data_IF_202570538681
#
_entry.id   IF_202570538681
#
_cell.length_a   1.000
_cell.length_b   1.000
_cell.length_c   1.000
_cell.angle_alpha   90.00
_cell.angle_beta   90.00
_cell.angle_gamma   90.00
#
_symmetry.space_group_name_H-M   'P 1'
#
loop_
_entity.id
_entity.type
_entity.pdbx_description
1 polymer ?
#
# COMPACT_ATOMS: atom_id res chain seq x y z
N UNK A 1 2.98 2.12 9.89
CA UNK A 1 1.63 2.16 9.43
C UNK A 1 1.36 3.01 8.32
N UNK A 2 1.20 4.50 8.74
CA UNK A 2 0.97 5.25 7.67
C UNK A 2 1.53 6.32 7.62
N UNK A 3 2.57 5.88 6.51
CA UNK A 3 3.86 6.84 6.01
C UNK A 3 3.03 7.51 4.67
N UNK A 4 2.78 8.32 4.25
CA UNK A 4 2.96 9.06 3.09
C UNK A 4 4.55 9.44 2.85
N UNK A 5 5.51 9.24 1.96
CA UNK A 5 6.21 9.71 1.63
C UNK A 5 6.08 11.37 1.35
N UNK A 6 6.35 11.95 2.88
CA UNK A 6 6.26 13.66 2.59
C UNK A 6 7.09 14.23 1.99
N UNK A 7 7.13 15.42 1.26
CA UNK A 7 8.06 15.77 0.90
C UNK A 7 8.92 16.55 1.96
N UNK A 8 10.07 15.76 2.41
CA UNK A 8 11.33 16.59 3.27
C UNK A 8 11.87 15.66 3.86
N UNK A 9 11.31 14.30 4.23
CA UNK A 9 11.79 13.28 5.02
C UNK A 9 13.00 12.82 4.09
N UNK A 10 14.03 13.43 5.03
CA UNK A 10 15.82 13.29 4.18
C UNK A 10 16.25 11.52 4.79
N UNK A 11 15.70 11.07 3.80
CA UNK A 11 16.28 9.99 4.02
C UNK A 11 16.84 9.44 2.03
N UNK A 12 18.28 9.42 2.42
CA UNK A 12 18.86 9.21 1.23
C UNK A 12 18.74 7.93 0.02
N UNK A 13 18.44 7.00 0.50
CA UNK A 13 18.52 5.65 0.04
C UNK A 13 17.06 5.91 -0.52
N UNK A 14 16.13 6.80 0.04
CA UNK A 14 14.36 7.10 -0.74
C UNK A 14 14.52 8.33 -2.03
N UNK A 15 15.77 8.78 -1.57
CA UNK A 15 15.92 10.19 -2.97
C UNK A 15 15.57 9.85 -4.77
N UNK A 16 15.70 8.68 -4.74
CA UNK A 16 15.52 8.09 -6.01
C UNK A 16 14.14 8.24 -6.55
N UNK A 17 13.53 8.64 -6.15
CA UNK A 17 11.91 9.22 -6.52
C UNK A 17 11.50 10.03 -6.16
N UNK A 18 12.03 11.05 -7.20
CA UNK A 18 11.79 12.53 -7.41
C UNK A 18 10.76 12.45 -8.13
N UNK A 19 10.49 11.70 -8.69
CA UNK A 19 8.86 11.63 -9.53
C UNK A 19 8.08 11.27 -9.02
N UNK A 20 7.60 10.93 -7.74
CA UNK A 20 6.70 10.42 -7.24
C UNK A 20 6.14 11.83 -6.42
N UNK A 21 6.74 13.02 -6.02
CA UNK A 21 5.79 14.26 -5.46
C UNK A 21 4.98 13.88 -4.04
N UNK A 22 5.80 12.83 -3.52
CA UNK A 22 5.26 13.22 -2.07
C UNK A 22 4.03 11.94 -2.20
N UNK A 23 3.54 11.54 -2.83
CA UNK A 23 2.69 10.54 -3.38
C UNK A 23 2.88 8.97 -3.09
N UNK A 24 2.53 7.95 -2.64
CA UNK A 24 2.60 6.90 -3.00
C UNK A 24 1.54 6.09 -1.96
N UNK A 25 1.82 4.67 -1.94
CA UNK A 25 1.18 3.96 -1.59
C UNK A 25 1.15 4.23 -0.29
N UNK A 26 0.23 3.42 0.84
CA UNK A 26 0.34 3.31 2.23
C UNK A 26 1.21 2.01 2.65
N UNK A 27 2.11 2.21 3.78
CA UNK A 27 2.53 0.71 3.99
C UNK A 27 3.80 -0.15 2.89
N UNK A 28 4.13 0.67 2.11
CA UNK A 28 4.96 -0.08 0.77
C UNK A 28 5.86 -0.75 1.82
N UNK A 29 5.96 -2.07 0.82
CA UNK A 29 7.16 -3.01 1.27
C UNK A 29 8.18 -3.22 2.14
N UNK A 30 8.67 -2.17 0.78
CA UNK A 30 10.55 -2.07 1.32
C UNK A 30 10.44 -0.83 3.26
N UNK A 31 9.31 0.12 3.00
CA UNK A 31 9.24 1.01 4.38
C UNK A 31 8.58 0.06 5.22
N UNK A 32 7.63 -1.53 5.08
CA UNK A 32 7.23 -1.83 6.42
C UNK A 32 8.29 -2.95 6.72
N UNK A 33 9.17 -3.60 5.79
CA UNK A 33 10.45 -3.92 6.08
C UNK A 33 11.41 -3.71 7.05
N UNK A 34 11.80 -1.84 6.80
CA UNK A 34 13.26 -1.17 7.38
C UNK A 34 12.21 -1.08 8.80
N UNK A 35 10.69 -0.38 9.22
CA UNK A 35 10.16 -0.30 10.04
C UNK A 35 10.24 -1.49 11.04
N UNK A 36 9.65 -2.71 10.29
CA UNK A 36 9.44 -3.76 10.92
C UNK A 36 11.11 -4.38 11.76
N UNK A 37 12.28 -4.14 11.05
CA UNK A 37 13.68 -4.43 11.23
C UNK A 37 14.12 -3.34 12.41
N UNK A 38 13.97 -2.15 12.40
CA UNK A 38 14.03 -1.37 13.68
C UNK A 38 13.82 -1.51 15.02
N UNK A 39 12.21 -2.36 14.64
CA UNK A 39 11.39 -2.08 16.06
C UNK A 39 12.00 -3.57 16.97
N UNK A 40 12.02 -4.52 15.60
CA UNK A 40 13.28 -5.56 16.32
C UNK A 40 14.24 -6.04 17.14
N UNK A 41 15.23 -4.49 16.80
CA UNK A 41 15.92 -4.44 17.57
C UNK A 41 15.70 -3.72 19.40
N UNK A 42 14.27 -3.54 19.61
CA UNK A 42 13.70 -2.98 20.77
C UNK A 42 12.90 -3.65 21.36
N UNK A 43 12.09 -4.36 20.15
CA UNK A 43 10.52 -5.16 20.78
C UNK A 43 10.67 -6.69 20.36
N UNK A 44 10.59 -7.30 21.25
CA UNK A 44 10.93 -9.08 20.59
C UNK A 44 9.45 -9.54 19.83
N UNK A 45 9.49 -10.38 19.36
CA UNK A 45 8.61 -10.48 17.79
C UNK A 45 7.38 -10.83 18.23
N UNK A 46 7.31 -11.52 19.15
CA UNK A 46 6.16 -12.22 19.77
C UNK A 46 5.08 -10.56 20.34
N UNK A 47 5.29 -9.34 20.68
CA UNK A 47 4.82 -8.12 21.15
C UNK A 47 4.73 -7.31 19.94
N UNK A 48 5.19 -7.20 18.87
CA UNK A 48 5.12 -6.62 17.56
C UNK A 48 3.76 -7.33 16.54
N UNK A 49 3.37 -5.99 16.19
CA UNK A 49 1.87 -6.46 15.47
C UNK A 49 2.54 -5.29 14.06
N UNK A 50 2.02 -6.17 12.73
CA UNK A 50 2.48 -5.64 11.88
C UNK A 50 1.05 -5.32 11.18
N UNK A 51 1.04 -4.20 11.03
CA UNK A 51 -0.25 -3.35 10.41
C UNK A 51 -0.08 -3.05 9.07
N UNK A 52 -1.40 -3.67 8.61
CA UNK A 52 -1.59 -3.38 7.15
C UNK A 52 -2.46 -2.74 6.72
N UNK A 53 -2.44 -1.78 5.15
CA UNK A 53 -3.50 -0.83 5.14
C UNK A 53 -4.68 -2.12 4.52
N UNK A 54 -6.05 -1.80 4.57
CA UNK A 54 -7.37 -2.78 3.77
C UNK A 54 -7.93 -1.48 2.78
N UNK A 55 -7.26 -0.34 2.32
CA UNK A 55 -7.71 0.83 1.57
C UNK A 55 -6.47 1.15 0.21
N UNK A 56 -7.33 2.02 -0.71
CA UNK A 56 -5.88 2.54 -1.65
C UNK A 56 -5.73 3.96 -1.52
N UNK A 57 -5.01 4.38 -2.13
CA UNK A 57 -4.70 5.86 -2.10
C UNK A 57 -4.88 6.55 -3.24
N UNK A 58 -5.92 7.20 -3.74
CA UNK A 58 -6.15 7.67 -4.82
C UNK A 58 -5.40 9.26 -4.93
N UNK A 59 -4.95 9.85 -5.88
CA UNK A 59 -4.19 11.03 -6.00
C UNK A 59 -4.39 11.80 -7.85
N UNK A 60 -5.12 12.74 -7.35
CA UNK A 60 -5.73 13.45 -8.40
C UNK A 60 -4.03 14.46 -8.43
N UNK A 61 -3.25 14.28 -9.63
CA UNK A 61 -1.82 15.18 -9.98
C UNK A 61 -1.65 16.39 -10.89
N UNK A 62 -3.13 16.32 -11.38
CA UNK A 62 -3.16 17.48 -12.56
C UNK A 62 -3.54 18.76 -11.86
N UNK A 63 -3.16 19.95 -11.62
CA UNK A 63 -3.34 21.04 -11.31
C UNK A 63 -3.67 21.22 -9.40
N UNK A 64 -2.51 20.43 -9.21
CA UNK A 64 -2.34 20.44 -7.92
C UNK A 64 -2.76 19.08 -6.94
N UNK A 65 -1.70 18.68 -6.18
CA UNK A 65 -2.16 16.82 -5.83
C UNK A 65 -2.58 17.09 -4.61
N UNK A 66 -4.28 16.02 -5.04
CA UNK A 66 -5.12 16.15 -4.02
C UNK A 66 -5.55 14.45 -3.76
N UNK A 67 -4.79 13.98 -2.59
CA UNK A 67 -5.47 12.68 -2.65
C UNK A 67 -6.72 11.99 -1.67
N UNK A 68 -6.87 10.73 -1.47
CA UNK A 68 -8.41 10.57 -0.86
C UNK A 68 -7.93 9.04 -0.99
N UNK A 69 -8.65 8.62 0.37
CA UNK A 69 -8.75 6.95 1.22
C UNK A 69 -9.78 6.54 0.07
N UNK A 70 -9.48 5.27 -0.64
CA UNK A 70 -10.44 4.62 -1.00
C UNK A 70 -10.88 2.71 -0.79
N UNK A 71 -11.61 2.67 -0.58
CA UNK A 71 -12.04 1.25 0.11
C UNK A 71 -12.38 0.42 -0.59
N UNK A 72 -11.67 0.48 -1.90
CA UNK A 72 -11.74 -0.77 -3.08
C UNK A 72 -10.17 -0.72 -3.67
N UNK A 73 -10.15 -2.27 -4.08
CA UNK A 73 -9.03 -2.85 -4.65
C UNK A 73 -8.59 -2.17 -6.44
N UNK A 74 -9.62 -1.39 -6.77
CA UNK A 74 -9.68 -1.04 -8.07
C UNK A 74 -9.89 0.31 -8.34
N UNK A 75 -9.67 1.48 -9.29
CA UNK A 75 -10.24 2.50 -9.57
C UNK A 75 -11.55 2.15 -10.30
N UNK A 76 -12.53 3.25 -10.57
CA UNK A 76 -13.98 3.40 -10.89
C UNK A 76 -13.51 3.22 -12.40
N UNK A 77 -13.96 2.36 -12.92
CA UNK A 77 -14.08 2.17 -14.62
C UNK A 77 -14.18 3.22 -15.39
N UNK A 78 -13.60 4.07 -16.52
CA UNK A 78 -13.60 4.82 -16.89
C UNK A 78 -14.13 4.98 -18.63
N UNK A 79 -16.06 5.34 -18.73
CA UNK A 79 -16.37 4.71 -19.92
C UNK A 79 -16.54 3.76 -20.22
N UNK A 80 -16.77 2.54 -18.97
CA UNK A 80 -16.84 0.98 -18.87
C UNK A 80 -15.58 0.31 -19.21
N UNK A 81 -14.33 1.14 -18.92
CA UNK A 81 -13.27 0.51 -19.21
C UNK A 81 -12.59 0.31 -17.86
N UNK A 82 -11.74 -0.31 -17.12
CA UNK A 82 -10.73 -0.71 -16.15
C UNK A 82 -9.64 -0.38 -16.60
N UNK A 83 -9.10 0.82 -15.95
CA UNK A 83 -7.44 1.15 -16.06
C UNK A 83 -6.34 -0.03 -16.01
N UNK A 84 -5.53 -0.26 -17.05
CA UNK A 84 -4.62 -1.60 -16.23
C UNK A 84 -3.58 -1.05 -15.18
N UNK A 85 -3.81 -2.16 -14.28
CA UNK A 85 -2.85 -2.30 -13.29
C UNK A 85 -1.57 -2.21 -14.03
N UNK A 86 -0.63 -1.33 -13.07
CA UNK A 86 1.29 -1.48 -13.00
C UNK A 86 1.83 -1.83 -11.86
N UNK A 87 2.43 -3.07 -11.86
CA UNK A 87 3.05 -3.72 -10.77
C UNK A 87 4.21 -2.89 -10.30
N UNK A 88 4.35 -2.55 -9.23
CA UNK A 88 5.20 -1.52 -8.38
C UNK A 88 6.50 -2.85 -7.60
N UNK A 89 7.49 -3.25 -9.00
CA UNK A 89 8.31 -4.44 -7.82
C UNK A 89 8.99 -4.38 -6.56
N UNK A 90 9.13 -3.14 -6.12
CA UNK A 90 9.92 -2.41 -5.16
C UNK A 90 8.82 -2.38 -3.85
N UNK A 91 7.90 -1.75 -4.03
CA UNK A 91 7.13 -1.34 -3.45
C UNK A 91 5.62 -2.62 -3.24
N UNK A 92 5.75 -3.51 -3.79
CA UNK A 92 4.83 -4.68 -4.41
C UNK A 92 3.57 -4.16 -3.96
N UNK A 93 3.31 -3.03 -4.66
CA UNK A 93 1.47 -2.56 -4.45
C UNK A 93 1.52 -2.30 -6.43
N UNK A 94 -0.16 -2.45 -6.91
CA UNK A 94 -0.57 -2.35 -8.15
C UNK A 94 -0.92 -0.89 -7.60
N UNK A 95 -0.38 -0.02 -8.75
CA UNK A 95 -0.75 1.36 -9.19
C UNK A 95 -1.25 1.26 -10.15
N UNK A 96 -2.55 2.18 -10.57
CA UNK A 96 -3.41 2.61 -11.76
C UNK A 96 -2.48 4.18 -12.05
N UNK A 97 -2.55 4.15 -13.29
CA UNK A 97 -2.28 6.00 -13.93
C UNK A 97 -4.02 5.84 -14.98
N UNK A 98 -4.47 7.11 -14.83
CA UNK A 98 -6.06 7.29 -15.39
C UNK A 98 -6.59 8.51 -15.61
N UNK A 99 -7.08 9.11 -16.40
CA UNK A 99 -7.46 10.41 -16.50
C UNK A 99 -9.13 9.84 -16.00
N UNK A 100 -9.61 10.58 -15.08
CA UNK A 100 -11.04 10.65 -14.03
C UNK A 100 -12.04 11.04 -14.52
N UNK A 101 -12.92 11.44 -14.38
CA UNK A 101 -14.03 11.75 -14.89
C UNK A 101 -14.28 13.45 -14.26
N UNK A 102 -13.35 13.65 -13.42
CA UNK A 102 -13.36 15.08 -12.91
C UNK A 102 -12.08 15.99 -13.88
N UNK A 103 -11.60 15.32 -14.82
CA UNK A 103 -10.71 15.72 -16.17
C UNK A 103 -9.48 15.98 -15.24
N UNK A 104 -9.12 15.05 -13.93
CA UNK A 104 -7.46 15.19 -13.56
C UNK A 104 -6.89 14.10 -14.07
N UNK A 105 -5.37 13.67 -14.07
CA UNK A 105 -5.04 12.63 -14.07
C UNK A 105 -4.99 11.80 -12.68
N UNK A 106 -5.09 10.97 -12.48
CA UNK A 106 -5.26 10.32 -11.20
C UNK A 106 -4.07 9.12 -11.05
N UNK A 107 -3.21 9.05 -10.04
CA UNK A 107 -2.40 7.85 -9.69
C UNK A 107 -3.20 7.01 -8.58
N UNK A 108 -3.49 5.88 -8.65
CA UNK A 108 -4.24 4.89 -7.80
C UNK A 108 -3.19 3.91 -7.24
N UNK A 109 -2.80 3.61 -5.69
CA UNK A 109 -2.05 3.09 -4.78
C UNK A 109 -3.11 1.49 -4.08
N UNK A 110 -3.11 0.18 -4.86
CA UNK A 110 -4.07 -0.50 -4.57
C UNK A 110 -3.70 -1.52 -3.15
N UNK A 111 -4.10 -1.51 -2.25
CA UNK A 111 -3.93 -2.37 -1.47
C UNK A 111 -4.89 -3.71 -1.39
N UNK A 112 -4.33 -4.44 -2.54
CA UNK A 112 -5.77 -5.33 -3.18
C UNK A 112 -4.56 -6.88 -2.56
N UNK A 113 -4.85 -7.80 -2.77
CA UNK A 113 -4.76 -9.28 -2.40
C UNK A 113 -3.17 -9.35 -2.76
N UNK A 114 -2.80 -9.35 -3.65
CA UNK A 114 -1.07 -9.45 -4.27
C UNK A 114 -0.79 -8.42 -3.75
N UNK A 115 -0.88 -7.50 -3.35
CA UNK A 115 0.21 -6.51 -2.43
C UNK A 115 -0.20 -6.90 -0.90
N UNK A 116 -1.22 -7.51 -0.32
CA UNK A 116 -1.30 -8.35 0.85
C UNK A 116 -0.70 -9.70 1.04
N UNK A 117 -0.51 -10.36 0.00
CA UNK A 117 0.35 -11.34 0.30
C UNK A 117 1.51 -11.31 0.38
N UNK A 118 2.11 -10.04 -0.51
CA UNK A 118 3.71 -9.88 -0.25
C UNK A 118 3.87 -9.69 0.64
N UNK A 119 3.43 -8.59 1.69
CA UNK A 119 3.27 -8.12 3.06
C UNK A 119 3.05 -9.45 4.44
N UNK A 120 2.09 -10.25 4.17
CA UNK A 120 2.29 -11.63 4.48
C UNK A 120 3.08 -12.37 4.50
N UNK A 121 4.00 -12.48 3.62
CA UNK A 121 4.99 -12.92 3.10
C UNK A 121 6.40 -12.86 4.26
N UNK A 122 6.44 -11.56 3.84
CA UNK A 122 7.58 -10.26 4.87
C UNK A 122 7.17 -10.76 6.12
N UNK A 123 6.00 -10.99 6.75
CA UNK A 123 6.09 -11.37 8.11
C UNK A 123 6.29 -12.51 8.62
N UNK A 124 6.31 -13.29 7.64
CA UNK A 124 6.70 -14.92 7.92
C UNK A 124 8.43 -14.84 8.09
N UNK A 125 9.12 -14.12 7.41
CA UNK A 125 10.02 -13.88 6.53
C UNK A 125 10.83 -13.18 7.71
N UNK A 126 9.77 -12.57 8.47
CA UNK A 126 10.86 -11.55 9.96
C UNK A 126 10.39 -12.28 10.66
N UNK A 127 9.23 -13.49 11.17
CA UNK A 127 8.52 -14.30 12.19
C UNK A 127 7.88 -13.14 13.06
N UNK A 128 7.17 -12.60 12.19
CA UNK A 128 6.13 -12.00 12.87
C UNK A 128 4.88 -12.42 12.73
N UNK A 129 4.06 -12.99 13.80
CA UNK A 129 2.80 -14.14 13.80
C UNK A 129 1.83 -13.09 14.48
N UNK A 130 2.07 -11.83 14.63
CA UNK A 130 0.58 -11.11 15.02
C UNK A 130 0.68 -9.58 13.74
N UNK A 131 -0.12 -9.53 12.94
CA UNK A 131 -1.32 -8.44 12.07
C UNK A 131 -2.20 -7.72 12.12
N UNK A 132 -2.93 -6.59 12.16
CA UNK A 132 -3.73 -6.11 12.09
C UNK A 132 -4.19 -5.29 10.60
N UNK A 133 -5.20 -5.11 10.67
CA UNK A 133 -6.07 -4.02 9.10
C UNK A 133 -6.59 -3.27 9.80
N UNK A 134 -6.00 -1.93 9.18
CA UNK A 134 -6.81 -0.55 8.83
C UNK A 134 -7.44 -0.69 7.69
N UNK A 135 -8.87 -0.53 7.25
CA UNK A 135 -9.93 -1.36 8.25
C UNK A 135 -10.59 -1.97 7.87
N UNK A 136 -11.48 -2.78 8.41
CA UNK A 136 -13.16 -3.89 7.76
C UNK A 136 -13.55 -3.25 6.66
N UNK A 137 -13.83 -1.80 6.10
CA UNK A 137 -14.60 -1.60 4.83
C UNK A 137 -13.90 -1.68 3.55
N UNK A 138 -12.73 -2.29 3.45
CA UNK A 138 -12.43 -2.97 2.23
C UNK A 138 -13.59 -3.74 1.83
N UNK A 139 -13.61 -3.38 0.36
CA UNK A 139 -14.73 -4.08 -0.47
C UNK A 139 -14.22 -5.43 -1.26
N UNK A 140 -12.72 -5.61 -0.94
CA UNK A 140 -11.76 -6.47 -1.58
C UNK A 140 -11.71 -7.77 -0.96
N UNK A 141 -12.99 -8.57 -1.16
CA UNK A 141 -13.17 -10.18 -0.72
C UNK A 141 -11.54 -11.03 -0.66
N UNK A 142 -10.98 -10.75 -1.74
CA UNK A 142 -9.89 -11.71 -1.88
C UNK A 142 -8.79 -11.47 -1.31
N UNK A 143 -8.67 -10.11 -0.86
CA UNK A 143 -7.46 -9.40 0.23
C UNK A 143 -7.87 -10.33 1.63
N UNK A 144 -9.27 -10.39 2.18
CA UNK A 144 -9.24 -11.33 2.64
C UNK A 144 -9.38 -12.70 2.78
N UNK A 145 -9.52 -13.36 1.96
CA UNK A 145 -9.59 -14.82 1.54
C UNK A 145 -7.61 -14.75 1.89
N UNK A 146 -6.81 -14.37 1.20
CA UNK A 146 -6.01 -14.14 1.39
C UNK A 146 -5.41 -14.12 2.95
N UNK A 147 -5.97 -13.09 4.08
CA UNK A 147 -5.35 -13.10 5.23
C UNK A 147 -5.92 -14.31 6.11
N UNK A 148 -6.89 -14.76 5.82
CA UNK A 148 -7.25 -16.38 6.45
C UNK A 148 -6.47 -17.14 5.94
N UNK A 149 -6.21 -17.08 4.43
CA UNK A 149 -5.08 -18.46 4.17
C UNK A 149 -4.01 -18.69 5.04
N UNK A 150 -3.47 -17.23 5.20
CA UNK A 150 -1.85 -16.77 5.94
C UNK A 150 -2.41 -17.51 7.40
N UNK A 151 -3.38 -16.98 8.39
CA UNK A 151 -3.56 -17.31 9.51
C UNK A 151 -3.62 -19.02 9.73
N UNK A 152 -4.03 -19.92 9.03
CA UNK A 152 -4.44 -21.12 9.04
C UNK A 152 -3.11 -21.78 9.07
N UNK A 153 -1.99 -21.17 8.59
CA UNK A 153 -0.45 -22.04 8.52
C UNK A 153 0.34 -22.17 9.78
#
# INVERSE_FOLDING_TARGET
>A
YDMYFAPGIDKPELKHRDDCMGIGPTSNYLWTKEAMLFWMKHIPNDKLVMALPAYANDYAVTGGIKGRQIYQSVPDSINGILPSPIWLCYEKVNMYLYDGTDGNRHLFYASDARSTEALLELADELGISQIGFWHFNSVDPQMWDTAAKWQKK
#
